data_IF_984355387447
#
_entry.id   IF_984355387447
#
_cell.length_a   1.000
_cell.length_b   1.000
_cell.length_c   1.000
_cell.angle_alpha   90.00
_cell.angle_beta   90.00
_cell.angle_gamma   90.00
#
_symmetry.space_group_name_H-M   'P 1'
#
loop_
_entity.id
_entity.type
_entity.pdbx_description
1 polymer ?
#
# COMPACT_ATOMS: atom_id res chain seq x y z
N UNK A 1 11.04 -0.37 -11.46
CA UNK A 1 9.91 -0.97 -11.02
C UNK A 1 10.18 -2.26 -12.02
N UNK A 2 9.93 -2.91 -11.48
CA UNK A 2 10.73 -5.02 -11.91
C UNK A 2 9.73 -5.72 -12.16
N UNK A 3 8.87 -6.17 -13.49
CA UNK A 3 7.58 -6.82 -14.17
C UNK A 3 8.48 -8.50 -13.64
N UNK A 4 7.87 -9.48 -12.94
CA UNK A 4 7.82 -10.60 -13.22
C UNK A 4 6.89 -11.92 -13.38
N UNK A 5 7.13 -12.75 -14.13
CA UNK A 5 6.01 -13.42 -14.96
C UNK A 5 6.24 -14.94 -14.22
N UNK A 6 5.17 -15.55 -13.63
CA UNK A 6 4.94 -16.43 -13.12
C UNK A 6 5.42 -17.83 -14.04
N UNK A 7 6.16 -18.88 -13.78
CA UNK A 7 6.73 -19.98 -14.40
C UNK A 7 5.64 -21.16 -13.37
N UNK A 8 4.28 -21.00 -12.78
CA UNK A 8 3.34 -22.07 -12.64
C UNK A 8 2.78 -22.26 -13.91
N UNK A 9 2.16 -23.40 -13.69
CA UNK A 9 1.40 -24.43 -14.42
C UNK A 9 0.41 -24.21 -14.65
N UNK A 10 -0.26 -23.60 -13.86
CA UNK A 10 -2.23 -22.96 -14.11
C UNK A 10 -1.32 -21.02 -13.59
N UNK A 11 -1.24 -20.47 -14.31
CA UNK A 11 -1.12 -19.12 -14.62
C UNK A 11 -2.75 -18.21 -14.55
N UNK A 12 -2.61 -17.43 -13.91
CA UNK A 12 -3.96 -16.57 -13.85
C UNK A 12 -4.41 -15.36 -14.74
N UNK A 13 -3.27 -14.85 -15.31
CA UNK A 13 -3.09 -13.88 -16.34
C UNK A 13 -3.58 -12.67 -16.23
N UNK A 14 -3.25 -12.96 -14.61
CA UNK A 14 -3.46 -11.38 -13.67
C UNK A 14 -1.92 -11.17 -13.32
N UNK A 15 -1.61 -9.89 -13.05
CA UNK A 15 -0.45 -8.99 -12.72
C UNK A 15 -1.16 -8.40 -11.62
N UNK A 16 -0.43 -8.29 -10.37
CA UNK A 16 -0.38 -7.42 -9.29
C UNK A 16 1.11 -6.92 -8.63
N UNK A 17 0.45 -5.50 -8.71
CA UNK A 17 1.47 -4.21 -8.54
C UNK A 17 1.69 -4.58 -7.03
N UNK A 18 3.14 -5.22 -6.34
CA UNK A 18 3.27 -5.25 -5.16
C UNK A 18 4.32 -3.55 -4.51
N UNK A 19 3.89 -2.61 -3.81
CA UNK A 19 4.23 -1.84 -3.19
C UNK A 19 4.85 -1.41 -1.99
N UNK A 20 6.59 -2.03 -2.17
CA UNK A 20 7.35 -2.17 -0.94
C UNK A 20 7.03 -0.82 -0.54
N UNK A 21 6.48 0.15 0.44
CA UNK A 21 6.23 0.91 1.02
C UNK A 21 7.23 2.03 1.78
N UNK A 22 7.35 3.06 1.31
CA UNK A 22 8.36 3.62 1.96
C UNK A 22 10.09 4.01 0.64
N UNK A 23 11.32 4.16 1.02
CA UNK A 23 12.54 3.69 0.32
C UNK A 23 13.01 4.57 -1.01
N UNK A 24 12.48 5.79 -1.00
CA UNK A 24 12.86 6.35 -1.47
C UNK A 24 13.83 7.76 -0.78
N UNK A 25 14.86 7.57 -1.10
CA UNK A 25 16.19 8.94 -0.88
C UNK A 25 15.51 10.04 -1.23
N UNK A 26 15.87 10.80 0.08
CA UNK A 26 15.25 12.47 -0.40
C UNK A 26 13.41 12.70 -0.45
N UNK A 27 12.44 11.58 -0.40
CA UNK A 27 11.07 11.62 -0.79
C UNK A 27 10.59 12.80 0.14
N UNK A 28 11.48 12.71 1.40
CA UNK A 28 10.96 13.47 2.50
C UNK A 28 10.43 15.16 2.08
N UNK A 29 11.76 15.53 1.33
CA UNK A 29 11.73 16.66 0.94
C UNK A 29 11.31 17.38 0.01
N UNK A 30 10.37 16.17 -1.20
CA UNK A 30 9.70 16.49 -2.41
C UNK A 30 8.48 16.47 -1.80
N UNK A 31 7.44 17.74 -2.95
CA UNK A 31 6.16 17.55 -2.87
C UNK A 31 5.66 17.13 -3.78
N UNK A 32 4.30 16.39 -3.51
CA UNK A 32 3.29 15.68 -4.56
C UNK A 32 2.02 16.58 -4.63
N UNK A 33 1.03 16.47 -5.78
CA UNK A 33 -0.12 17.10 -5.45
C UNK A 33 -1.01 15.93 -5.02
N UNK A 34 -2.05 16.40 -3.66
CA UNK A 34 -2.44 15.37 -3.11
C UNK A 34 -3.18 14.54 -4.09
N UNK A 35 -3.91 15.50 -4.64
CA UNK A 35 -4.86 14.62 -5.46
C UNK A 35 -5.46 15.29 -7.15
N UNK A 36 -5.63 14.50 -7.85
CA UNK A 36 -5.04 14.59 -9.48
C UNK A 36 -5.96 16.39 -10.28
N UNK A 37 -7.02 16.64 -9.05
CA UNK A 37 -7.40 17.61 -9.60
C UNK A 37 -7.52 18.79 -8.87
N UNK A 38 -6.55 19.20 -7.73
CA UNK A 38 -6.27 19.72 -6.85
C UNK A 38 -7.18 20.05 -5.47
N UNK A 39 -7.91 19.26 -5.21
CA UNK A 39 -8.66 19.28 -4.08
C UNK A 39 -8.01 18.95 -3.16
N UNK A 40 -8.12 20.10 -1.85
CA UNK A 40 -7.46 19.61 -0.47
C UNK A 40 -7.57 18.11 0.08
N UNK A 41 -7.07 17.34 0.92
CA UNK A 41 -7.26 16.33 1.22
C UNK A 41 -8.60 16.40 2.16
N UNK A 42 -8.63 15.37 2.68
CA UNK A 42 -10.26 15.24 3.75
C UNK A 42 -10.17 15.05 5.16
N UNK A 43 -8.53 14.13 5.03
CA UNK A 43 -8.44 12.84 6.32
C UNK A 43 -6.70 13.59 6.76
N UNK A 44 -6.67 13.87 7.91
CA UNK A 44 -5.71 13.47 8.64
C UNK A 44 -4.18 12.48 8.22
N UNK A 45 -3.07 12.64 8.57
CA UNK A 45 -1.99 11.57 8.67
C UNK A 45 -1.10 12.18 8.76
N UNK A 46 0.19 11.75 7.96
CA UNK A 46 1.40 12.26 7.61
C UNK A 46 1.15 13.42 7.08
N UNK A 47 0.20 13.44 6.02
CA UNK A 47 -0.14 14.88 6.01
C UNK A 47 -1.56 15.52 6.27
N UNK A 48 -1.30 16.66 6.68
CA UNK A 48 -2.67 17.43 7.59
C UNK A 48 -3.92 17.41 6.50
N UNK A 49 -5.21 17.44 6.88
CA UNK A 49 -6.81 17.57 6.18
C UNK A 49 -6.55 19.21 5.75
N UNK A 50 -6.83 19.37 5.09
CA UNK A 50 -6.87 20.53 4.31
C UNK A 50 -6.07 20.70 3.41
N UNK A 51 -4.53 20.18 3.29
CA UNK A 51 -3.39 19.80 2.65
C UNK A 51 -3.16 19.83 0.80
N UNK A 52 -3.10 20.35 -0.35
CA UNK A 52 -3.03 20.16 -1.09
C UNK A 52 -1.80 19.51 -1.66
N UNK A 53 -0.55 19.57 -1.00
CA UNK A 53 0.42 18.85 -1.04
C UNK A 53 0.79 17.70 -0.28
N UNK A 54 1.36 16.50 -0.53
CA UNK A 54 1.64 16.07 0.05
C UNK A 54 3.56 15.68 0.18
N UNK A 55 4.18 15.13 0.71
CA UNK A 55 5.62 14.77 0.70
C UNK A 55 5.56 13.11 -0.37
N UNK A 56 6.34 13.30 -0.98
CA UNK A 56 6.03 12.72 -2.26
C UNK A 56 6.16 10.93 -1.83
N UNK A 57 7.40 10.52 -0.78
CA UNK A 57 7.35 9.73 -0.14
C UNK A 57 7.73 9.92 1.20
N UNK A 58 7.49 8.96 2.34
CA UNK A 58 7.73 9.50 3.91
C UNK A 58 8.61 8.27 4.15
N UNK A 59 9.79 8.93 5.09
CA UNK A 59 10.62 8.05 5.29
C UNK A 59 10.21 6.38 6.09
N UNK A 60 9.01 6.89 6.78
CA UNK A 60 8.69 5.55 7.41
C UNK A 60 8.62 5.68 8.52
N UNK A 61 7.80 4.80 9.99
CA UNK A 61 8.07 4.70 10.93
C UNK A 61 9.45 3.65 11.24
N UNK A 62 10.18 4.05 12.25
CA UNK A 62 11.45 2.76 12.57
C UNK A 62 10.34 2.21 14.24
N UNK A 63 10.89 0.90 13.96
CA UNK A 63 10.26 -0.27 15.14
C UNK A 63 11.28 -0.34 16.08
N UNK A 64 10.49 -0.68 17.29
CA UNK A 64 10.82 -0.85 18.71
C UNK A 64 12.74 -1.32 18.63
N UNK A 65 12.94 -1.92 17.53
CA UNK A 65 14.14 -2.95 17.73
C UNK A 65 15.18 -1.55 17.09
N UNK A 66 14.76 -0.54 16.56
CA UNK A 66 15.50 0.58 15.40
C UNK A 66 15.16 0.03 14.22
N UNK A 67 14.67 -0.94 13.37
CA UNK A 67 14.43 -0.92 12.25
C UNK A 67 13.76 -0.20 11.83
N UNK A 68 14.36 0.23 10.08
CA UNK A 68 13.41 1.47 9.18
C UNK A 68 12.54 0.16 8.85
N UNK A 69 10.99 1.06 8.61
CA UNK A 69 9.71 0.43 8.33
C UNK A 69 10.05 -0.02 6.91
N UNK A 70 11.18 1.01 5.80
CA UNK A 70 11.28 0.29 4.27
C UNK A 70 11.77 -0.88 3.93
N UNK A 71 12.29 -1.36 5.29
CA UNK A 71 13.56 -2.46 5.24
C UNK A 71 12.61 -3.77 5.53
N UNK A 72 11.21 -3.35 6.49
CA UNK A 72 10.45 -4.13 7.00
C UNK A 72 9.62 -4.99 5.64
N UNK A 73 9.12 -3.46 5.18
CA UNK A 73 7.95 -3.45 4.05
C UNK A 73 8.35 -3.97 2.75
N UNK A 74 9.74 -4.08 2.28
CA UNK A 74 10.68 -4.68 1.14
C UNK A 74 11.13 -6.07 1.33
N UNK A 75 11.24 -6.58 2.50
CA UNK A 75 11.04 -8.06 2.85
C UNK A 75 10.08 -8.60 2.74
N UNK A 76 8.63 -8.09 3.35
CA UNK A 76 7.33 -8.50 2.92
C UNK A 76 7.32 -8.69 1.68
N UNK A 77 7.48 -7.88 1.08
CA UNK A 77 7.18 -7.54 -0.47
C UNK A 77 7.66 -8.27 -1.37
N UNK A 78 9.19 -9.14 -0.71
CA UNK A 78 9.65 -9.61 -1.39
C UNK A 78 9.20 -11.26 -1.36
N UNK A 79 8.61 -11.85 -0.10
CA UNK A 79 8.13 -12.93 0.46
C UNK A 79 6.65 -12.51 -0.46
N UNK A 80 5.92 -12.09 -0.42
CA UNK A 80 4.90 -12.29 -0.93
C UNK A 80 4.81 -11.86 -2.99
N UNK A 81 5.88 -11.34 -3.13
CA UNK A 81 6.26 -11.64 -4.43
C UNK A 81 6.43 -13.23 -4.77
N UNK A 82 7.35 -13.78 -4.09
CA UNK A 82 7.25 -15.14 -4.20
C UNK A 82 5.81 -16.33 -4.56
N UNK A 83 5.44 -15.55 -3.21
CA UNK A 83 4.37 -16.26 -2.81
C UNK A 83 3.31 -16.43 -4.52
N UNK A 84 2.96 -15.11 -5.13
CA UNK A 84 2.14 -14.53 -5.77
C UNK A 84 2.52 -15.39 -7.37
N UNK A 85 4.12 -15.44 -7.09
CA UNK A 85 4.24 -16.03 -8.40
C UNK A 85 4.09 -17.85 -8.34
N UNK A 86 4.24 -18.22 -7.59
CA UNK A 86 3.98 -19.57 -7.01
C UNK A 86 3.07 -20.19 -7.42
N UNK A 87 1.44 -18.95 -7.14
CA UNK A 87 -0.04 -18.94 -6.66
C UNK A 87 -0.25 -18.64 -8.37
N UNK A 88 0.85 -18.43 -9.20
CA UNK A 88 0.56 -18.53 -11.18
C UNK A 88 0.30 -16.56 -11.47
N UNK A 89 0.58 -15.93 -10.36
CA UNK A 89 0.21 -14.49 -10.90
C UNK A 89 1.46 -13.68 -11.03
N UNK A 90 1.63 -12.92 -11.92
CA UNK A 90 2.89 -12.47 -12.47
C UNK A 90 2.67 -10.89 -11.27
N UNK A 91 3.88 -10.17 -10.69
CA UNK A 91 4.11 -9.59 -10.19
C UNK A 91 4.98 -8.29 -10.76
N UNK A 92 4.28 -7.08 -10.56
CA UNK A 92 5.09 -5.67 -10.59
C UNK A 92 5.53 -5.05 -9.15
N UNK A 93 6.93 -5.65 -9.18
CA UNK A 93 7.25 -4.85 -8.30
C UNK A 93 8.08 -3.30 -8.22
N UNK A 94 6.87 -2.49 -7.60
CA UNK A 94 7.13 -0.58 -7.62
C UNK A 94 8.55 -0.47 -6.55
N UNK A 95 9.07 -1.36 -6.22
CA UNK A 95 10.37 -1.24 -5.18
C UNK A 95 10.79 -2.34 -5.43
N UNK A 96 12.01 -2.85 -5.45
CA UNK A 96 12.76 -4.10 -5.95
C UNK A 96 14.26 -4.12 -5.51
N UNK A 97 14.41 -3.15 -4.60
CA UNK A 97 15.96 -2.21 -4.10
C UNK A 97 15.52 -1.16 -2.74
N UNK A 98 16.42 -1.35 -2.18
CA UNK A 98 16.37 -0.35 -0.56
C UNK A 98 15.85 1.20 -1.07
N UNK A 99 16.33 1.32 -2.31
CA UNK A 99 16.33 2.74 -2.78
C UNK A 99 15.70 2.88 -4.47
N UNK A 100 14.73 3.39 -4.58
CA UNK A 100 14.18 3.75 -5.87
C UNK A 100 13.48 5.15 -5.88
N UNK A 101 13.89 5.62 -6.98
CA UNK A 101 13.67 7.18 -7.40
C UNK A 101 12.30 7.51 -7.90
N UNK A 102 10.92 6.69 -7.24
CA UNK A 102 9.76 6.60 -7.78
C UNK A 102 8.57 7.39 -6.61
N UNK A 103 8.20 8.59 -6.74
CA UNK A 103 7.72 9.09 -5.83
C UNK A 103 6.04 8.41 -5.50
N UNK A 104 5.41 8.86 -4.59
CA UNK A 104 3.78 7.84 -4.87
C UNK A 104 2.68 7.99 -5.81
N UNK A 105 2.76 8.89 -6.63
CA UNK A 105 2.22 9.14 -7.91
C UNK A 105 2.32 8.76 -9.03
N UNK A 106 4.01 8.74 -9.27
CA UNK A 106 4.88 7.57 -10.16
C UNK A 106 4.19 5.66 -10.10
N UNK A 107 4.72 5.58 -8.85
CA UNK A 107 4.28 4.12 -8.53
C UNK A 107 2.73 4.20 -8.61
N UNK A 108 1.95 4.51 -8.42
CA UNK A 108 0.65 4.44 -8.81
C UNK A 108 0.36 4.24 -10.58
N UNK A 109 0.88 5.62 -10.84
CA UNK A 109 0.80 5.39 -12.70
C UNK A 109 1.20 4.06 -13.36
N UNK A 110 2.51 3.42 -12.63
CA UNK A 110 3.15 2.36 -13.46
C UNK A 110 2.11 1.15 -12.89
N UNK A 111 1.53 1.34 -12.18
CA UNK A 111 0.40 -0.19 -11.20
C UNK A 111 -0.92 0.27 -12.31
N UNK A 112 -0.89 1.44 -12.84
CA UNK A 112 -2.48 1.77 -13.74
C UNK A 112 -1.75 1.01 -15.03
N UNK A 113 -0.96 1.16 -15.48
CA UNK A 113 -0.38 0.96 -17.00
C UNK A 113 -0.04 -0.51 -16.97
N UNK A 114 0.72 -1.35 -15.60
CA UNK A 114 1.33 -2.62 -15.99
C UNK A 114 0.68 -3.90 -14.89
N UNK A 115 -0.46 -3.58 -14.29
CA UNK A 115 -0.92 -4.61 -13.41
C UNK A 115 -2.53 -4.23 -13.13
N UNK A 116 -3.24 -5.13 -12.95
CA UNK A 116 -4.60 -5.73 -12.71
C UNK A 116 -5.04 -5.07 -11.20
N UNK A 117 -3.89 -5.04 -10.27
CA UNK A 117 -4.35 -4.35 -8.97
C UNK A 117 -3.01 -4.19 -8.24
N UNK A 118 -3.24 -3.28 -7.31
CA UNK A 118 -2.08 -2.73 -6.59
C UNK A 118 -1.96 -2.47 -4.89
N UNK A 119 -1.48 -3.16 -4.76
CA UNK A 119 -1.25 -3.50 -3.53
C UNK A 119 0.36 -2.88 -2.57
N UNK A 120 0.17 -1.81 -1.45
CA UNK A 120 0.90 -0.82 -0.96
C UNK A 120 1.08 -1.82 0.29
N UNK A 121 2.30 -1.92 1.19
CA UNK A 121 2.49 -3.00 2.44
C UNK A 121 3.16 -1.65 3.35
N UNK A 122 2.52 -2.08 4.45
CA UNK A 122 3.03 -0.78 5.25
C UNK A 122 3.08 -0.99 6.96
N UNK A 123 3.34 -0.30 7.52
CA UNK A 123 3.09 -0.50 9.17
C UNK A 123 2.81 0.98 9.86
N UNK A 124 2.13 0.64 10.43
CA UNK A 124 1.45 1.70 11.34
C UNK A 124 2.51 2.75 12.93
N UNK A 125 2.05 3.57 12.12
CA UNK A 125 3.42 4.43 13.78
C UNK A 125 3.13 4.27 15.03
N UNK A 126 1.75 3.71 15.64
CA UNK A 126 1.33 3.07 16.69
C UNK A 126 2.62 2.01 17.02
N UNK A 127 2.65 1.63 18.84
CA UNK A 127 3.40 1.02 19.61
C UNK A 127 2.54 -0.17 20.43
N UNK A 128 1.25 -0.60 19.66
CA UNK A 128 0.23 -1.45 20.69
C UNK A 128 -0.13 -3.09 19.88
N UNK A 129 0.82 -3.45 19.35
CA UNK A 129 0.41 -4.59 18.09
C UNK A 129 -0.67 -4.83 18.35
N UNK A 130 -1.25 -3.80 17.52
CA UNK A 130 -2.90 -3.34 17.63
C UNK A 130 -3.17 -4.20 16.43
N UNK A 131 -2.52 -4.87 15.25
CA UNK A 131 -3.06 -5.71 14.32
C UNK A 131 -3.40 -5.64 13.16
N UNK A 132 -3.40 -5.95 12.04
CA UNK A 132 -3.67 -5.31 10.67
C UNK A 132 -5.02 -4.58 10.25
N UNK A 133 -4.57 -4.06 9.37
CA UNK A 133 -6.15 -3.19 8.39
C UNK A 133 -5.69 -2.55 6.99
N UNK A 134 -6.53 -1.79 6.93
CA UNK A 134 -6.35 -1.15 5.20
C UNK A 134 -6.48 0.14 5.66
N UNK A 135 -6.28 0.91 4.46
CA UNK A 135 -6.75 2.29 4.57
C UNK A 135 -8.04 2.60 3.33
N UNK A 136 -9.17 2.72 4.04
CA UNK A 136 -10.36 2.62 3.33
C UNK A 136 -10.68 3.97 2.37
N UNK A 137 -11.40 3.88 1.04
CA UNK A 137 -11.29 5.30 0.83
C UNK A 137 -12.73 5.78 1.60
N UNK A 138 -12.66 7.19 2.03
CA UNK A 138 -13.22 8.11 2.32
C UNK A 138 -14.40 8.65 2.07
N UNK A 139 -15.71 8.54 3.28
CA UNK A 139 -17.03 8.52 2.19
C UNK A 139 -16.98 10.32 2.47
N UNK A 140 -16.60 11.13 2.17
CA UNK A 140 -16.70 12.48 1.90
C UNK A 140 -16.93 12.45 0.76
N UNK A 141 -17.89 13.46 0.59
CA UNK A 141 -18.34 13.43 -1.47
C UNK A 141 -17.71 14.19 -2.11
N UNK A 142 -16.85 15.40 -1.64
CA UNK A 142 -15.87 15.78 -2.15
C UNK A 142 -14.15 14.66 -2.59
N UNK A 143 -14.13 13.65 -1.79
CA UNK A 143 -13.34 12.98 -2.24
C UNK A 143 -13.78 12.01 -3.14
N UNK A 144 -15.04 11.45 -2.45
CA UNK A 144 -15.47 10.12 -3.46
C UNK A 144 -16.64 10.33 -5.08
N UNK A 145 -16.44 11.31 -4.90
CA UNK A 145 -16.77 12.05 -6.08
C UNK A 145 -16.17 12.69 -7.28
N UNK A 146 -14.58 12.65 -6.98
CA UNK A 146 -13.55 13.23 -7.78
C UNK A 146 -12.96 11.77 -8.81
N UNK A 147 -12.62 12.08 -9.56
CA UNK A 147 -11.91 11.09 -10.81
C UNK A 147 -10.34 10.84 -10.60
N UNK A 148 -9.99 9.93 -10.47
CA UNK A 148 -10.54 8.53 -10.85
C UNK A 148 -11.26 7.73 -9.53
N UNK A 149 -11.54 8.53 -8.02
CA UNK A 149 -11.81 7.80 -7.26
C UNK A 149 -13.30 7.53 -7.51
N UNK A 150 -13.82 8.26 -8.17
CA UNK A 150 -15.58 7.95 -8.54
C UNK A 150 -15.88 6.89 -8.68
N UNK A 151 -14.99 6.39 -10.06
CA UNK A 151 -14.92 5.61 -10.89
C UNK A 151 -14.45 4.18 -9.90
N UNK A 152 -13.43 4.30 -9.12
CA UNK A 152 -12.88 2.70 -8.56
C UNK A 152 -13.07 2.55 -7.41
N UNK A 153 -13.74 3.63 -6.22
CA UNK A 153 -13.82 3.63 -4.84
C UNK A 153 -14.05 2.06 -4.33
N UNK A 154 -14.97 1.79 -4.95
CA UNK A 154 -15.61 0.34 -4.53
C UNK A 154 -14.85 -0.98 -4.82
N UNK A 155 -13.66 -1.15 -5.76
CA UNK A 155 -12.90 -1.91 -6.08
C UNK A 155 -11.85 -1.48 -4.97
N UNK A 156 -12.11 -0.77 -5.19
CA UNK A 156 -10.18 -0.20 -4.15
C UNK A 156 -11.30 -0.83 -2.31
N UNK A 157 -12.13 -0.48 -1.99
CA UNK A 157 -12.07 -1.02 -0.92
C UNK A 157 -12.78 -2.72 -0.75
N UNK A 158 -13.31 -3.45 -2.14
CA UNK A 158 -13.50 -4.48 -2.02
C UNK A 158 -12.00 -5.26 -1.98
N UNK A 159 -11.60 -5.02 -2.79
CA UNK A 159 -9.60 -5.54 -2.42
C UNK A 159 -9.06 -5.42 -1.24
N UNK A 160 -9.51 -4.49 -0.21
CA UNK A 160 -8.75 -4.05 1.11
C UNK A 160 -9.82 -5.42 1.95
N UNK A 161 -11.02 -5.43 1.73
CA UNK A 161 -12.14 -6.13 2.37
C UNK A 161 -11.39 -7.69 1.96
N UNK A 162 -10.87 -8.08 0.86
CA UNK A 162 -10.54 -9.36 0.84
C UNK A 162 -9.53 -10.20 1.59
N UNK A 163 -8.59 -8.92 1.20
CA UNK A 163 -7.23 -9.09 2.02
C UNK A 163 -7.31 -9.49 3.13
N UNK A 164 -8.22 -8.41 4.08
CA UNK A 164 -8.42 -8.37 5.73
C UNK A 164 -9.22 -10.00 6.01
N UNK A 165 -10.22 -10.24 5.31
CA UNK A 165 -10.31 -11.41 5.39
C UNK A 165 -9.76 -12.62 5.13
N UNK A 166 -8.87 -13.05 3.86
CA UNK A 166 -7.64 -13.89 4.04
C UNK A 166 -6.81 -13.94 4.92
N UNK A 167 -6.66 -12.55 5.87
CA UNK A 167 -5.18 -12.35 6.93
C UNK A 167 -6.48 -12.72 8.06
N UNK A 168 -7.08 -12.89 8.73
CA UNK A 168 -8.16 -13.26 9.36
C UNK A 168 -8.41 -14.59 9.46
N UNK A 169 -8.45 -15.38 8.24
CA UNK A 169 -8.51 -16.73 8.11
C UNK A 169 -7.75 -17.56 8.83
N UNK A 170 -5.91 -16.75 8.34
CA UNK A 170 -5.18 -17.70 8.56
C UNK A 170 -4.79 -16.82 10.28
N UNK A 171 -5.41 -16.14 10.83
CA UNK A 171 -5.31 -16.05 12.43
C UNK A 171 -4.46 -14.90 12.58
N UNK A 172 -4.01 -14.20 11.57
CA UNK A 172 -3.94 -12.38 11.96
C UNK A 172 -4.54 -11.51 12.50
N UNK A 173 -4.26 -11.10 13.38
CA UNK A 173 -4.82 -10.04 14.36
C UNK A 173 -5.21 -8.88 13.49
N UNK A 174 -6.50 -8.56 13.81
CA UNK A 174 -7.43 -7.69 13.10
C UNK A 174 -7.48 -6.46 13.88
N UNK A 175 -7.31 -5.02 13.15
CA UNK A 175 -7.60 -3.91 14.20
C UNK A 175 -9.03 -3.69 13.85
N UNK A 176 -9.94 -3.26 14.91
CA UNK A 176 -11.59 -3.29 15.01
C UNK A 176 -11.68 -3.57 14.22
N UNK A 177 -12.57 -2.97 12.89
CA UNK A 177 -13.24 -4.27 11.99
C UNK A 177 -12.19 -4.07 10.77
N UNK A 178 -10.95 -4.01 10.67
CA UNK A 178 -10.11 -4.38 9.83
C UNK A 178 -9.95 -3.59 8.49
N UNK A 179 -10.26 -1.69 8.99
CA UNK A 179 -10.34 -0.72 7.82
C UNK A 179 -10.22 0.51 8.96
N UNK A 180 -9.68 1.89 8.11
CA UNK A 180 -9.98 2.93 8.94
C UNK A 180 -9.78 3.71 7.65
N UNK A 181 -10.94 4.85 7.37
CA UNK A 181 -10.66 5.93 6.49
C UNK A 181 -9.90 6.86 6.46
N UNK A 182 -8.79 6.97 5.39
CA UNK A 182 -7.97 7.83 4.85
C UNK A 182 -7.90 7.76 3.37
N UNK A 183 -7.43 9.33 2.73
CA UNK A 183 -7.63 9.89 1.46
C UNK A 183 -5.98 9.49 0.97
N UNK A 184 -5.58 8.90 0.32
CA UNK A 184 -4.27 8.60 -0.23
C UNK A 184 -4.12 9.02 -1.52
N UNK A 185 -2.43 9.74 -1.39
CA UNK A 185 -2.42 10.00 -2.90
C UNK A 185 -2.26 8.92 -3.94
N UNK A 186 -2.06 7.51 -3.69
CA UNK A 186 -2.05 6.42 -3.88
C UNK A 186 -3.92 5.76 -4.54
N UNK A 187 -4.76 6.24 -3.76
CA UNK A 187 -5.92 5.67 -4.04
C UNK A 187 -6.52 6.69 -4.87
N UNK A 188 -6.43 8.23 -4.92
CA UNK A 188 -6.43 9.37 -5.47
C UNK A 188 -5.74 8.96 -6.94
N UNK A 189 -4.84 8.65 -7.13
CA UNK A 189 -4.40 8.24 -8.14
C UNK A 189 -4.79 7.18 -9.77
N UNK A 190 -4.81 6.30 -8.33
CA UNK A 190 -5.12 4.63 -9.54
C UNK A 190 -6.90 4.64 -9.75
N UNK A 191 -6.62 3.88 -11.34
CA UNK A 191 -7.38 3.38 -12.15
C UNK A 191 -7.50 1.52 -12.45
N UNK A 192 -6.79 1.23 -11.34
CA UNK A 192 -7.29 -0.30 -11.01
C UNK A 192 -7.58 -0.50 -9.16
N UNK A 193 -7.85 -1.74 -9.01
CA UNK A 193 -8.37 -1.45 -7.61
C UNK A 193 -6.99 -1.62 -6.84
N UNK A 194 -6.53 -0.73 -5.70
CA UNK A 194 -5.56 -0.64 -5.45
C UNK A 194 -5.96 0.57 -3.67
N UNK A 195 -5.04 -0.99 -2.40
CA UNK A 195 -4.97 -0.48 -1.33
C UNK A 195 -3.84 -0.56 -0.46
N UNK A 196 -3.55 0.12 0.52
CA UNK A 196 -2.72 0.42 1.23
C UNK A 196 -2.84 -0.18 2.52
N UNK A 197 -2.04 -1.39 3.19
CA UNK A 197 -2.42 -1.99 3.98
C UNK A 197 -1.28 -2.01 5.45
N UNK A 198 -1.81 -1.96 6.35
CA UNK A 198 -0.95 -1.91 7.56
C UNK A 198 -1.19 -2.99 7.99
N UNK A 199 0.09 -3.82 7.86
CA UNK A 199 -0.01 -5.27 8.61
C UNK A 199 0.40 -5.25 9.90
N UNK A 200 0.32 -4.28 10.62
CA UNK A 200 0.68 -4.26 12.43
C UNK A 200 1.17 -2.91 12.05
N UNK A 201 1.85 -2.46 13.32
CA UNK A 201 2.46 -0.92 14.04
C UNK A 201 3.75 -1.46 14.41
N UNK A 202 4.79 -0.68 14.88
CA UNK A 202 6.28 -0.50 15.05
C UNK A 202 6.75 -1.44 16.20
N UNK A 203 5.27 -2.27 17.04
CA UNK A 203 5.61 -2.79 18.09
C UNK A 203 5.32 -4.12 18.02
N UNK A 204 5.10 -4.44 16.68
CA UNK A 204 4.79 -5.91 16.05
C UNK A 204 5.79 -6.87 15.65
N UNK A 205 5.65 -8.12 15.94
CA UNK A 205 6.79 -8.82 14.74
C UNK A 205 6.72 -8.74 13.98
N UNK A 206 8.19 -8.33 13.12
CA UNK A 206 8.44 -8.50 12.00
C UNK A 206 9.51 -9.34 11.66
N UNK A 207 9.92 -10.39 12.37
CA UNK A 207 10.49 -11.66 11.62
C UNK A 207 10.37 -12.04 10.65
N UNK A 208 11.23 -12.80 9.79
CA UNK A 208 10.80 -13.50 8.67
C UNK A 208 9.55 -14.61 9.02
N UNK A 209 9.42 -15.43 9.73
CA UNK A 209 8.72 -16.47 10.42
C UNK A 209 7.68 -15.76 10.85
N UNK A 210 7.39 -14.44 10.77
CA UNK A 210 5.56 -13.76 11.06
C UNK A 210 5.75 -13.36 9.82
N UNK A 211 6.57 -13.02 9.36
CA UNK A 211 6.35 -12.38 7.63
C UNK A 211 5.41 -13.33 6.70
N UNK A 212 6.26 -14.49 6.62
CA UNK A 212 5.76 -15.82 5.54
C UNK A 212 4.55 -16.51 6.08
N UNK A 213 3.09 -15.87 7.13
CA UNK A 213 2.37 -16.86 7.49
C UNK A 213 1.25 -16.25 6.46
#
# INVERSE_FOLDING_TARGET
ATLYRSQAADKKGITVAVNAGHGTKGGGYVKTQCHPDGTPKVTGGTTSAGATTAVAVSAGTTFKDGTAESKVTLAMARILKEQLLAAGYDVLMLRDGEDVQLDNVARTVLANHASDCHIALHWDSTENDKGAFYMSVPSAASYRNMEPVKSHWQQHNALGESLISGLKSEGVKIFSKGSMEMDLTQTSYSTVPSMDIELGDRGSDHSEATLTV
#
